data_IF_093546967370
#
_entry.id   IF_093546967370
#
_cell.length_a   1.000
_cell.length_b   1.000
_cell.length_c   1.000
_cell.angle_alpha   90.00
_cell.angle_beta   90.00
_cell.angle_gamma   90.00
#
_symmetry.space_group_name_H-M   'P 1'
#
loop_
_entity.id
_entity.type
_entity.pdbx_description
1 polymer ?
#
# COMPACT_ATOMS: atom_id res chain seq x y z
N UNK A 1 7.32 1.19 19.81
CA UNK A 1 6.44 2.28 18.84
C UNK A 1 5.52 1.96 18.40
N UNK A 2 4.15 2.01 18.42
CA UNK A 2 2.54 1.10 18.00
C UNK A 2 2.96 1.70 16.01
N UNK A 3 3.50 0.40 15.08
CA UNK A 3 3.60 1.14 14.06
C UNK A 3 1.84 1.55 13.28
N UNK A 4 1.32 0.81 13.98
CA UNK A 4 -0.24 1.20 13.29
C UNK A 4 -0.85 3.02 13.49
N UNK A 5 -0.56 3.38 14.46
CA UNK A 5 -0.76 5.19 14.66
C UNK A 5 0.07 5.85 13.26
N UNK A 6 1.22 5.25 13.51
CA UNK A 6 2.17 5.97 12.62
C UNK A 6 2.00 5.76 10.98
N UNK A 7 1.65 4.63 10.82
CA UNK A 7 1.31 4.19 9.38
C UNK A 7 -0.12 5.08 8.94
N UNK A 8 -1.18 4.99 9.92
CA UNK A 8 -2.47 5.63 9.72
C UNK A 8 -2.02 7.27 9.50
N UNK A 9 -1.19 7.74 10.14
CA UNK A 9 -0.52 9.12 9.89
C UNK A 9 0.19 9.36 8.53
N UNK A 10 0.65 8.34 8.16
CA UNK A 10 1.53 8.54 6.70
C UNK A 10 0.09 8.25 5.62
N UNK A 11 -1.00 7.38 6.11
CA UNK A 11 -1.62 7.55 4.84
C UNK A 11 -2.45 8.79 4.76
N UNK A 12 -3.02 9.23 5.95
CA UNK A 12 -3.59 10.85 6.14
C UNK A 12 -2.90 11.85 5.15
N UNK A 13 -1.83 11.74 5.66
CA UNK A 13 -0.77 12.61 4.91
C UNK A 13 -0.37 12.35 3.02
N UNK A 14 -0.56 11.15 3.10
CA UNK A 14 -0.53 11.33 1.65
C UNK A 14 -2.33 11.39 0.86
N UNK A 15 -3.05 11.35 1.37
CA UNK A 15 -4.27 11.62 1.08
C UNK A 15 -4.47 13.32 1.26
N UNK A 16 -3.63 14.08 1.67
CA UNK A 16 -4.09 15.07 2.47
C UNK A 16 -5.24 15.53 3.11
N UNK A 17 -5.29 14.72 4.38
CA UNK A 17 -6.80 14.61 5.32
C UNK A 17 -5.86 14.61 6.57
N UNK A 18 -6.53 15.44 7.85
CA UNK A 18 -6.03 15.76 8.93
C UNK A 18 -6.90 13.99 9.40
N UNK A 19 -6.19 13.28 10.72
CA UNK A 19 -6.54 12.63 11.47
C UNK A 19 -8.03 12.64 11.86
N UNK A 20 -8.44 14.21 11.92
CA UNK A 20 -9.89 14.08 12.77
C UNK A 20 -10.97 14.13 11.68
N UNK A 21 -10.75 14.36 10.41
CA UNK A 21 -11.30 14.17 8.76
C UNK A 21 -11.45 12.44 9.19
N UNK A 22 -10.15 11.87 9.07
CA UNK A 22 -10.31 10.22 9.00
C UNK A 22 -11.48 9.99 10.55
N UNK A 23 -11.38 10.29 11.80
CA UNK A 23 -11.77 9.95 12.79
C UNK A 23 -13.72 10.33 12.09
N UNK A 24 -13.81 11.69 11.59
CA UNK A 24 -15.38 11.60 11.39
C UNK A 24 -15.94 11.06 10.00
N UNK A 25 -14.66 10.71 8.85
CA UNK A 25 -15.29 9.77 8.15
C UNK A 25 -15.58 8.20 8.12
N UNK A 26 -15.10 8.16 9.50
CA UNK A 26 -15.40 6.41 10.27
C UNK A 26 -16.38 6.62 11.22
N UNK A 27 -16.93 7.48 11.07
CA UNK A 27 -17.83 7.82 12.45
C UNK A 27 -17.23 7.54 14.14
N UNK A 28 -16.02 7.79 13.73
CA UNK A 28 -15.71 7.82 15.31
C UNK A 28 -15.20 8.95 16.32
N UNK A 29 -15.47 8.67 17.57
CA UNK A 29 -15.25 9.57 18.41
C UNK A 29 -13.70 10.41 18.36
N UNK A 30 -14.00 11.66 19.10
CA UNK A 30 -12.66 12.33 18.49
C UNK A 30 -11.72 11.88 19.64
N UNK A 31 -10.41 11.68 18.71
CA UNK A 31 -9.38 11.34 19.38
C UNK A 31 -8.81 9.96 19.79
N UNK A 32 -9.96 9.12 18.82
CA UNK A 32 -9.46 7.74 18.60
C UNK A 32 -8.81 7.68 18.21
N UNK A 33 -8.06 7.83 17.23
CA UNK A 33 -7.22 7.49 16.43
C UNK A 33 -5.87 7.78 17.36
N UNK A 34 -5.78 9.06 18.35
CA UNK A 34 -4.60 9.50 19.03
C UNK A 34 -4.08 8.46 20.21
N UNK A 35 -5.49 7.54 20.28
CA UNK A 35 -5.79 6.72 21.56
C UNK A 35 -4.92 4.91 21.46
N UNK A 36 -4.59 4.97 19.96
CA UNK A 36 -4.26 4.25 19.20
C UNK A 36 -2.67 4.23 19.37
N UNK A 37 -2.01 5.45 19.71
CA UNK A 37 -0.44 5.41 20.16
C UNK A 37 0.06 4.68 21.54
N UNK A 38 -0.82 4.26 22.36
CA UNK A 38 -0.99 3.68 23.55
C UNK A 38 -1.84 2.49 23.62
N UNK A 39 -3.02 2.41 23.34
CA UNK A 39 -3.84 1.25 23.35
C UNK A 39 -4.18 0.72 21.91
N UNK A 40 -4.29 -0.82 22.19
CA UNK A 40 -4.11 -1.58 20.90
C UNK A 40 -5.85 -1.39 20.16
N UNK A 41 -5.61 -0.86 18.83
CA UNK A 41 -6.93 -0.88 18.56
C UNK A 41 -7.90 -2.32 18.29
N UNK A 42 -9.34 -2.44 18.46
CA UNK A 42 -9.72 -3.61 17.81
C UNK A 42 -9.85 -4.33 16.60
N UNK A 43 -10.20 -5.76 16.04
CA UNK A 43 -9.62 -5.58 14.81
C UNK A 43 -10.67 -5.39 13.76
N UNK A 44 -11.99 -4.89 14.31
CA UNK A 44 -13.14 -3.96 13.70
C UNK A 44 -12.51 -2.43 12.64
N UNK A 45 -12.10 -1.81 14.20
CA UNK A 45 -11.46 -0.44 13.67
C UNK A 45 -9.87 -0.47 12.87
N UNK A 46 -9.56 -1.87 12.77
CA UNK A 46 -7.99 -1.76 11.97
C UNK A 46 -8.90 -2.45 10.32
N UNK A 47 -10.18 -3.10 10.35
CA UNK A 47 -10.84 -3.22 8.96
C UNK A 47 -10.87 -2.21 8.76
N UNK A 48 -12.12 -1.94 9.10
CA UNK A 48 -12.22 -0.45 8.66
C UNK A 48 -11.49 1.05 8.39
N UNK A 49 -10.28 0.97 9.17
CA UNK A 49 -9.50 2.04 8.66
C UNK A 49 -8.86 1.20 6.89
N UNK A 50 -8.30 -0.07 7.39
CA UNK A 50 -7.99 -0.80 6.07
C UNK A 50 -8.27 -0.49 4.87
N UNK A 51 -10.20 -0.58 5.17
CA UNK A 51 -11.20 -0.22 3.85
C UNK A 51 -11.00 0.69 3.70
N UNK A 52 -11.34 1.99 4.32
CA UNK A 52 -10.80 3.25 3.95
C UNK A 52 -9.98 3.66 3.24
N UNK A 53 -8.66 2.98 3.49
CA UNK A 53 -7.39 3.65 2.93
C UNK A 53 -6.87 2.66 1.64
N UNK A 54 -7.74 1.06 1.49
CA UNK A 54 -7.36 0.39 0.51
C UNK A 54 -6.50 -0.01 0.65
N UNK A 55 -6.09 -0.75 1.96
CA UNK A 55 -4.56 -1.17 2.21
C UNK A 55 -4.67 -2.64 2.89
N UNK A 56 -3.78 -3.47 3.05
CA UNK A 56 -4.32 -4.81 3.92
C UNK A 56 -3.93 -4.26 5.18
N UNK A 57 -4.84 -5.18 6.39
CA UNK A 57 -4.84 -5.02 7.99
C UNK A 57 -3.07 -5.00 8.03
N UNK A 58 -2.43 -6.10 7.43
CA UNK A 58 -1.00 -6.68 8.13
C UNK A 58 -0.33 -5.50 7.18
N UNK A 59 -0.10 -4.40 7.00
CA UNK A 59 0.58 -3.06 6.72
C UNK A 59 0.23 -2.26 7.80
N UNK A 60 -0.91 -2.19 8.42
CA UNK A 60 -1.09 -1.48 9.37
C UNK A 60 -0.95 -1.91 10.64
N UNK A 61 -0.79 -3.01 10.83
CA UNK A 61 -0.02 -3.67 11.93
C UNK A 61 1.54 -3.87 11.71
N UNK A 62 1.87 -3.28 10.51
CA UNK A 62 3.04 -3.39 10.61
C UNK A 62 3.70 -5.07 10.34
N UNK A 63 3.08 -5.77 10.00
CA UNK A 63 3.78 -7.60 9.58
C UNK A 63 4.05 -7.39 8.19
N UNK A 64 3.91 -6.13 7.46
CA UNK A 64 4.39 -5.94 5.97
C UNK A 64 4.66 -4.61 5.53
N UNK A 65 5.88 -4.49 4.86
CA UNK A 65 5.72 -3.10 4.34
C UNK A 65 5.08 -2.64 3.29
N UNK A 66 4.15 -3.46 2.41
CA UNK A 66 3.44 -4.36 1.45
C UNK A 66 2.58 -3.34 1.99
N UNK A 67 1.52 -1.93 1.30
CA UNK A 67 0.45 -1.53 1.45
C UNK A 67 -0.52 -2.61 0.79
N UNK A 68 -0.59 -3.39 -0.46
CA UNK A 68 -1.58 -4.17 -0.90
C UNK A 68 -2.41 -5.05 -0.05
N UNK A 69 -3.46 -5.11 -0.47
CA UNK A 69 -4.50 -6.11 -0.17
C UNK A 69 -4.09 -7.37 -1.16
N UNK A 70 -3.86 -8.85 -0.87
CA UNK A 70 -3.14 -9.81 -1.27
C UNK A 70 -4.44 -9.93 -1.89
N UNK A 71 -4.14 -10.64 -3.10
CA UNK A 71 -5.29 -10.58 -4.34
C UNK A 71 -4.55 -11.92 -5.19
N UNK A 72 -5.41 -12.82 -5.86
CA UNK A 72 -5.04 -14.26 -6.58
C UNK A 72 -4.07 -13.46 -7.93
N UNK A 73 -3.88 -12.14 -8.45
CA UNK A 73 -3.46 -11.53 -9.19
C UNK A 73 -2.36 -10.80 -8.61
N UNK A 74 -2.05 -11.16 -7.35
CA UNK A 74 -0.94 -9.92 -7.28
C UNK A 74 0.35 -11.69 -6.98
N UNK A 75 1.37 -11.04 -7.46
CA UNK A 75 2.34 -11.79 -7.68
C UNK A 75 3.45 -11.24 -6.77
N UNK A 76 4.22 -12.27 -5.60
CA UNK A 76 5.10 -11.88 -4.64
C UNK A 76 4.93 -10.24 -3.89
N UNK A 77 3.76 -10.26 -4.28
CA UNK A 77 3.08 -8.68 -3.50
C UNK A 77 2.83 -7.72 -4.53
N UNK A 78 3.32 -7.78 -5.94
CA UNK A 78 3.09 -6.77 -6.60
C UNK A 78 2.04 -7.24 -7.61
N UNK A 79 1.09 -6.32 -8.15
CA UNK A 79 0.15 -6.13 -9.41
C UNK A 79 0.70 -6.29 -10.48
N UNK A 80 0.06 -6.71 -11.92
CA UNK A 80 0.59 -6.49 -13.15
C UNK A 80 0.93 -4.58 -13.47
N UNK A 81 0.14 -4.22 -12.97
CA UNK A 81 0.01 -2.25 -12.80
C UNK A 81 1.54 -1.77 -12.46
N UNK A 82 1.89 -2.08 -11.22
CA UNK A 82 2.98 -1.98 -10.27
C UNK A 82 4.33 -2.54 -11.18
N UNK A 83 3.82 -3.51 -11.53
CA UNK A 83 5.31 -4.77 -12.39
C UNK A 83 5.66 -3.46 -13.92
N UNK A 84 4.36 -3.20 -14.19
CA UNK A 84 4.44 -1.99 -15.87
C UNK A 84 5.32 -0.68 -15.07
N UNK A 85 4.54 0.12 -13.72
CA UNK A 85 5.02 0.75 -13.81
C UNK A 85 6.82 0.82 -13.07
N UNK A 86 7.22 -0.53 -13.03
CA UNK A 86 8.75 -0.37 -12.44
C UNK A 86 9.20 -0.31 -14.04
N UNK A 87 9.34 -1.65 -14.82
CA UNK A 87 9.51 -1.76 -16.25
C UNK A 87 9.87 -0.50 -16.88
N UNK A 88 8.45 0.82 -16.81
CA UNK A 88 8.15 2.00 -17.44
C UNK A 88 9.72 3.33 -16.54
N UNK A 89 9.50 2.53 -15.15
CA UNK A 89 10.90 3.25 -14.68
C UNK A 89 12.21 3.19 -15.07
N UNK A 90 12.67 2.14 -15.96
CA UNK A 90 13.81 1.72 -16.36
C UNK A 90 13.96 2.91 -17.21
N UNK A 91 14.49 3.61 -17.44
CA UNK A 91 14.40 5.33 -18.14
C UNK A 91 14.87 4.92 -19.19
N UNK A 92 16.03 4.29 -19.35
CA UNK A 92 15.58 4.33 -21.17
C UNK A 92 17.10 2.78 -20.88
N UNK A 93 17.07 2.13 -22.37
CA UNK A 93 18.06 1.20 -22.82
C UNK A 93 18.49 1.56 -23.95
N UNK A 94 19.81 1.40 -23.81
CA UNK A 94 20.86 2.35 -24.79
C UNK A 94 20.81 3.86 -25.44
N UNK A 95 20.13 4.49 -23.92
CA UNK A 95 20.04 5.86 -24.09
C UNK A 95 18.69 6.30 -25.17
N UNK A 96 17.63 5.44 -25.57
CA UNK A 96 16.82 5.80 -26.06
C UNK A 96 15.46 5.62 -25.36
N UNK A 97 14.38 6.04 -26.03
CA UNK A 97 13.05 5.91 -24.68
C UNK A 97 12.47 4.31 -24.90
N UNK A 98 11.86 3.46 -24.14
CA UNK A 98 11.38 1.95 -24.24
C UNK A 98 10.57 1.99 -24.99
N UNK A 99 10.30 1.51 -26.07
CA UNK A 99 8.90 1.08 -26.92
C UNK A 99 8.01 0.20 -25.68
N UNK A 100 6.85 0.26 -26.21
CA UNK A 100 5.47 -0.71 -25.32
C UNK A 100 6.06 -1.81 -25.50
N UNK A 101 6.46 -2.57 -26.77
CA UNK A 101 7.37 -3.79 -26.81
C UNK A 101 8.29 -4.30 -25.72
N UNK A 102 8.57 -3.23 -25.92
CA UNK A 102 10.29 -3.04 -24.60
C UNK A 102 9.94 -3.51 -22.96
N UNK A 103 8.72 -2.32 -22.55
CA UNK A 103 8.18 -2.79 -21.20
C UNK A 103 7.87 -3.92 -21.23
N UNK A 104 6.58 -4.26 -21.92
CA UNK A 104 5.76 -5.55 -21.78
C UNK A 104 6.77 -6.73 -21.81
N UNK A 105 7.72 -7.04 -22.33
CA UNK A 105 9.37 -7.76 -22.50
C UNK A 105 10.08 -7.79 -21.23
N UNK A 106 10.14 -6.41 -20.55
CA UNK A 106 10.54 -6.24 -19.09
C UNK A 106 9.73 -6.60 -17.82
N UNK A 107 8.40 -5.78 -18.11
CA UNK A 107 7.22 -6.76 -17.26
C UNK A 107 7.41 -8.52 -16.99
N UNK A 108 7.47 -9.22 -18.48
CA UNK A 108 7.06 -10.42 -18.07
C UNK A 108 8.44 -11.12 -17.41
N UNK A 109 9.40 -10.81 -17.66
CA UNK A 109 10.56 -11.14 -17.49
C UNK A 109 10.53 -10.68 -15.68
N UNK A 110 10.11 -9.87 -15.29
CA UNK A 110 10.01 -9.45 -13.80
C UNK A 110 9.36 -10.32 -13.30
N UNK A 111 7.87 -10.54 -13.82
CA UNK A 111 6.68 -11.47 -13.24
C UNK A 111 7.25 -13.27 -13.09
N UNK A 112 8.40 -13.73 -14.23
CA UNK A 112 8.49 -15.12 -14.28
C UNK A 112 9.59 -14.96 -13.09
N UNK A 113 10.30 -14.12 -12.96
CA UNK A 113 11.56 -14.27 -11.68
C UNK A 113 10.60 -14.00 -10.57
N UNK A 114 9.26 -13.27 -10.67
CA UNK A 114 8.90 -13.06 -9.03
C UNK A 114 7.62 -14.65 -8.89
N UNK A 115 7.01 -15.28 -9.74
CA UNK A 115 6.27 -16.22 -9.68
C UNK A 115 7.54 -17.74 -9.34
N UNK A 116 8.48 -17.82 -9.62
CA UNK A 116 9.60 -18.45 -9.44
C UNK A 116 10.15 -19.03 -8.17
N UNK A 117 9.75 -17.68 -7.36
CA UNK A 117 10.05 -17.60 -5.71
C UNK A 117 8.92 -18.14 -4.69
#
# INVERSE_FOLDING_TARGET
>A
MFPTFDRIKELCQKRGISLSKLEEALGYSRNTIYSMKTKKPNAERISEIADYFHVSTDYLLGRTDNPAIANDDTIAGYTSDDLRKMAENAKTFDGKPLTEEDIDAIQNIIEIYLRGR
#
